data_IF_455486989945
#
_entry.id   IF_455486989945
#
_cell.length_a   1.000
_cell.length_b   1.000
_cell.length_c   1.000
_cell.angle_alpha   90.00
_cell.angle_beta   90.00
_cell.angle_gamma   90.00
#
_symmetry.space_group_name_H-M   'P 1'
#
loop_
_entity.id
_entity.type
_entity.pdbx_description
1 polymer ?
#
# COMPACT_ATOMS: atom_id res chain seq x y z
N UNK A 1 -4.84 -1.72 14.18
CA UNK A 1 -3.04 -0.68 14.15
C UNK A 1 -3.25 0.30 13.54
N UNK A 2 -2.16 0.90 14.92
CA UNK A 2 -2.23 2.62 14.85
C UNK A 2 -0.45 2.53 14.28
N UNK A 3 -0.69 3.68 13.47
CA UNK A 3 0.85 4.00 13.00
C UNK A 3 1.08 4.79 12.95
N UNK A 4 1.66 6.58 13.51
CA UNK A 4 1.87 8.05 13.09
C UNK A 4 0.36 8.65 13.35
N UNK A 5 -0.52 8.04 14.64
CA UNK A 5 -1.17 8.70 14.87
C UNK A 5 -2.63 8.47 14.07
N UNK A 6 -2.47 7.83 13.52
CA UNK A 6 -3.10 7.10 12.41
C UNK A 6 -4.01 5.75 12.29
N UNK A 7 -4.69 5.25 12.76
CA UNK A 7 -5.81 3.99 12.10
C UNK A 7 -6.08 3.42 11.48
N UNK A 8 -5.44 1.94 11.25
CA UNK A 8 -5.86 1.18 10.11
C UNK A 8 -6.24 -0.32 10.72
N UNK A 9 -7.20 -0.58 9.78
CA UNK A 9 -8.02 -1.51 9.28
C UNK A 9 -7.58 -2.78 8.78
N UNK A 10 -7.57 -4.13 8.54
CA UNK A 10 -6.96 -4.74 7.91
C UNK A 10 -7.82 -4.69 6.13
N UNK A 11 -7.74 -4.64 5.20
CA UNK A 11 -7.96 -4.80 4.26
C UNK A 11 -8.17 -5.57 3.49
N UNK A 12 -7.58 -6.92 3.10
CA UNK A 12 -7.15 -7.96 2.86
C UNK A 12 -5.81 -8.51 3.31
N UNK A 13 -6.02 -10.06 3.89
CA UNK A 13 -5.21 -10.99 4.58
C UNK A 13 -4.61 -12.08 3.08
N UNK A 14 -3.13 -12.21 2.69
CA UNK A 14 -2.70 -13.11 2.22
C UNK A 14 -2.30 -14.35 2.75
N UNK A 15 -1.96 -14.05 3.48
CA UNK A 15 -0.91 -15.32 4.77
C UNK A 15 -1.46 -14.71 5.65
N UNK A 16 -1.29 -16.25 6.98
CA UNK A 16 -1.26 -15.53 8.22
C UNK A 16 -0.49 -14.53 9.04
N UNK A 17 0.76 -14.44 8.54
CA UNK A 17 1.94 -13.24 8.10
C UNK A 17 1.91 -12.01 7.27
N UNK A 18 0.77 -11.64 6.57
CA UNK A 18 1.24 -10.80 5.30
C UNK A 18 -0.75 -10.02 5.18
N UNK A 19 -0.64 -9.06 5.93
CA UNK A 19 -2.00 -8.51 5.72
C UNK A 19 -1.69 -7.17 5.20
N UNK A 20 -2.33 -6.30 4.25
CA UNK A 20 -2.11 -5.35 3.95
C UNK A 20 -3.74 -4.50 4.59
N UNK A 21 -2.99 -3.48 5.06
CA UNK A 21 -3.95 -2.44 5.74
C UNK A 21 -4.44 -1.68 4.71
N UNK A 22 -5.54 -0.59 5.64
CA UNK A 22 -5.83 0.51 4.88
C UNK A 22 -6.48 1.60 5.88
N UNK A 23 -6.08 2.91 5.82
CA UNK A 23 -6.54 3.77 6.87
C UNK A 23 -8.46 3.82 7.12
N UNK A 24 -8.48 3.84 8.36
CA UNK A 24 -9.83 3.61 8.78
C UNK A 24 -10.85 5.07 8.17
N UNK A 25 -10.57 5.77 8.07
CA UNK A 25 -11.13 6.97 6.91
C UNK A 25 -11.06 6.30 5.77
N UNK A 26 -10.78 5.39 5.03
CA UNK A 26 -10.94 5.26 3.57
C UNK A 26 -12.64 5.39 3.26
N UNK A 27 -13.42 4.94 4.01
CA UNK A 27 -14.63 4.99 3.28
C UNK A 27 -15.21 6.43 3.12
N UNK A 28 -14.62 7.25 4.34
CA UNK A 28 -15.59 8.42 5.27
C UNK A 28 -14.48 9.89 4.22
N UNK A 29 -13.45 9.51 4.12
CA UNK A 29 -12.60 10.99 3.66
C UNK A 29 -11.67 10.07 2.31
N UNK A 30 -12.21 9.08 1.72
CA UNK A 30 -11.76 8.83 0.37
C UNK A 30 -9.75 8.47 0.57
N UNK A 31 -9.64 8.38 1.84
CA UNK A 31 -8.15 8.32 2.22
C UNK A 31 -7.69 7.03 1.36
N UNK A 32 -6.00 7.46 1.07
CA UNK A 32 -5.53 6.32 0.24
C UNK A 32 -4.57 5.76 0.75
N UNK A 33 -4.20 6.16 1.92
CA UNK A 33 -2.98 5.57 2.92
C UNK A 33 -3.24 4.21 3.06
N UNK A 34 -2.16 3.39 3.03
CA UNK A 34 -2.42 2.06 3.14
C UNK A 34 -0.56 1.37 3.42
N UNK A 35 -0.78 0.46 4.16
CA UNK A 35 0.60 0.41 4.65
C UNK A 35 0.36 -1.50 4.30
N UNK A 36 1.69 -2.29 4.71
CA UNK A 36 1.81 -3.98 4.25
C UNK A 36 2.56 -4.04 5.36
N UNK A 37 1.82 -4.88 6.33
CA UNK A 37 3.18 -5.85 7.52
C UNK A 37 3.06 -7.57 6.97
N UNK A 38 4.51 -7.94 7.33
CA UNK A 38 4.86 -9.27 6.94
C UNK A 38 5.88 -9.11 8.33
N UNK A 39 5.19 -10.98 8.82
CA UNK A 39 6.16 -10.54 10.25
C UNK A 39 6.22 -10.00 11.57
N UNK A 40 7.53 -9.23 11.39
CA UNK A 40 8.26 -8.30 12.42
C UNK A 40 8.16 -7.05 11.47
N UNK A 41 7.87 -6.74 10.14
CA UNK A 41 8.47 -5.54 9.44
C UNK A 41 6.79 -4.81 8.69
N UNK A 42 7.09 -3.60 9.26
CA UNK A 42 5.84 -2.94 7.94
C UNK A 42 6.11 -1.96 7.26
N UNK A 43 5.48 -2.30 6.18
CA UNK A 43 6.39 -1.31 4.47
C UNK A 43 4.51 -0.22 4.38
N UNK A 44 5.32 1.21 4.68
CA UNK A 44 4.71 2.20 4.22
C UNK A 44 4.38 1.98 2.64
N UNK A 45 2.99 1.96 2.42
CA UNK A 45 2.77 1.92 0.45
C UNK A 45 2.76 3.39 0.18
N UNK A 46 1.74 3.96 1.34
CA UNK A 46 1.02 5.44 0.79
C UNK A 46 1.22 5.81 2.67
N UNK A 47 1.73 7.11 2.87
CA UNK A 47 1.81 7.61 3.72
C UNK A 47 0.93 8.64 3.99
N UNK A 48 0.33 9.65 2.78
CA UNK A 48 -0.50 10.65 2.61
C UNK A 48 -1.86 10.88 3.48
N UNK A 49 -2.23 11.43 4.29
CA UNK A 49 -3.61 11.21 4.74
C UNK A 49 -3.86 12.46 4.09
N UNK A 50 -5.33 12.60 3.99
CA UNK A 50 -6.41 13.83 3.98
C UNK A 50 -7.51 14.49 4.91
N UNK A 51 -6.76 13.94 5.82
CA UNK A 51 -8.26 13.87 6.95
C UNK A 51 -7.26 14.23 8.63
N UNK A 52 -7.81 15.13 9.35
CA UNK A 52 -7.15 14.97 10.95
C UNK A 52 -6.81 13.08 11.06
N UNK A 53 -5.84 13.36 12.68
CA UNK A 53 -5.19 12.00 13.07
C UNK A 53 -6.48 11.44 13.59
N UNK A 54 -6.57 10.27 13.46
CA UNK A 54 -7.80 9.74 14.54
C UNK A 54 -7.56 8.79 15.93
N UNK A 55 -6.25 8.45 16.14
CA UNK A 55 -5.99 7.97 17.27
C UNK A 55 -5.91 9.04 18.25
N UNK A 56 -6.27 9.05 19.11
CA UNK A 56 -6.53 9.86 20.40
C UNK A 56 -5.47 9.67 21.77
N UNK A 57 -4.83 8.61 21.68
CA UNK A 57 -3.64 8.17 22.69
C UNK A 57 -4.25 7.23 23.83
N UNK A 58 -4.87 6.42 23.84
CA UNK A 58 -5.29 5.55 24.30
C UNK A 58 -5.47 3.98 23.68
N UNK A 59 -4.23 3.41 23.49
CA UNK A 59 -4.50 2.03 23.27
C UNK A 59 -4.14 1.21 24.45
N UNK A 60 -4.97 0.74 24.87
CA UNK A 60 -4.59 -0.48 25.88
C UNK A 60 -3.65 -1.66 25.79
N UNK A 61 -2.95 -1.43 24.44
CA UNK A 61 -2.43 -2.76 23.60
C UNK A 61 -0.80 -2.52 23.86
N UNK A 62 -0.19 -3.86 23.94
CA UNK A 62 1.00 -3.35 24.04
C UNK A 62 2.12 -3.09 22.56
N UNK A 63 2.84 -1.94 22.89
CA UNK A 63 3.52 -2.02 22.14
C UNK A 63 4.41 -2.72 21.22
N UNK A 64 4.24 -2.69 20.12
CA UNK A 64 5.39 -4.08 19.53
C UNK A 64 6.66 -2.88 18.68
N UNK A 65 7.79 -3.39 18.99
CA UNK A 65 9.19 -2.62 17.73
C UNK A 65 8.95 -3.79 16.44
N UNK A 66 8.69 -3.39 15.97
CA UNK A 66 8.81 -3.45 14.31
C UNK A 66 9.71 -2.79 13.18
N UNK A 67 10.24 -3.44 12.41
CA UNK A 67 10.97 -2.45 11.56
C UNK A 67 10.76 -1.60 10.52
N UNK A 68 10.16 -0.19 10.09
CA UNK A 68 9.50 0.15 9.37
C UNK A 68 10.00 0.85 7.95
N UNK A 69 9.87 0.13 6.68
CA UNK A 69 10.11 1.10 5.61
C UNK A 69 9.43 1.45 4.68
N UNK A 70 9.93 2.24 3.81
CA UNK A 70 8.98 2.79 2.54
C UNK A 70 9.36 1.80 1.32
N UNK A 71 7.52 1.53 0.77
CA UNK A 71 7.54 0.51 -0.21
C UNK A 71 7.99 1.28 -1.46
N UNK A 72 9.34 0.73 -2.04
CA UNK A 72 9.67 1.50 -3.04
C UNK A 72 8.35 1.70 -4.09
N UNK A 73 8.38 2.84 -4.99
CA UNK A 73 7.71 2.75 -6.35
C UNK A 73 7.42 1.21 -7.00
N UNK A 74 6.05 1.22 -7.88
CA UNK A 74 6.66 0.01 -8.52
C UNK A 74 7.15 0.45 -9.64
N UNK A 75 8.15 0.23 -10.25
CA UNK A 75 8.25 0.35 -11.85
C UNK A 75 6.94 -0.41 -12.38
N UNK A 76 5.95 0.31 -13.34
CA UNK A 76 5.41 -0.47 -13.68
C UNK A 76 5.70 -1.28 -15.17
N UNK A 77 4.99 -2.27 -15.07
CA UNK A 77 5.67 -3.40 -16.05
C UNK A 77 4.85 -2.43 -17.57
N UNK A 78 5.86 -1.98 -17.94
CA UNK A 78 5.60 -1.54 -19.57
C UNK A 78 5.05 -2.61 -20.17
N UNK A 79 3.53 -2.62 -21.00
CA UNK A 79 2.94 -3.76 -21.61
C UNK A 79 4.32 -3.66 -22.71
N UNK A 80 4.95 -4.52 -23.21
CA UNK A 80 5.54 -4.49 -24.88
C UNK A 80 4.49 -4.64 -25.69
N UNK A 81 4.25 -3.57 -26.38
CA UNK A 81 3.38 -3.59 -27.42
C UNK A 81 4.49 -4.28 -28.43
N UNK A 82 3.60 -5.48 -29.15
CA UNK A 82 3.94 -5.90 -30.43
C UNK A 82 3.46 -5.07 -31.61
N UNK A 83 3.60 -4.03 -32.12
CA UNK A 83 3.33 -3.80 -33.11
C UNK A 83 3.55 -4.80 -34.57
N UNK A 84 2.39 -5.02 -35.00
CA UNK A 84 2.62 -5.87 -36.14
C UNK A 84 3.09 -4.73 -37.51
N UNK A 85 3.62 -4.91 -37.38
CA UNK A 85 3.83 -4.18 -39.21
C UNK A 85 4.29 -4.80 -40.09
N UNK A 86 2.93 -5.01 -41.15
CA UNK A 86 3.15 -6.06 -42.80
C UNK A 86 3.39 -4.59 -43.21
N UNK A 87 4.48 -4.64 -44.29
CA UNK A 87 4.84 -4.08 -45.29
C UNK A 87 5.57 -4.82 -46.34
N UNK A 88 4.02 -4.82 -47.20
CA UNK A 88 4.64 -5.56 -48.64
C UNK A 88 5.11 -4.07 -49.33
N UNK A 89 6.37 -4.49 -49.77
CA UNK A 89 6.79 -3.83 -51.08
C UNK A 89 7.58 -4.39 -51.71
N UNK A 90 7.82 -4.24 -53.11
CA UNK A 90 7.86 -4.58 -54.02
C UNK A 90 9.36 -4.87 -54.93
N UNK A 91 9.46 -5.41 -56.10
CA UNK A 91 10.91 -4.87 -57.09
C UNK A 91 11.41 -6.45 -57.26
N UNK A 92 11.85 -6.55 -58.24
CA UNK A 92 11.86 -6.82 -59.37
C UNK A 92 11.80 -8.43 -60.32
#
# INVERSE_FOLDING_TARGET
MVLDQYEYKVERQTTPTNMCWCCVSKEKSKCKARIVTFHNHVVIKRSDHNHEPTFKGECPMESRKVHISYGKPRKTRTKRSNSHESDVEDIE
#
